data_IF_122652662974
#
_entry.id   IF_122652662974
#
_cell.length_a   1.000
_cell.length_b   1.000
_cell.length_c   1.000
_cell.angle_alpha   90.00
_cell.angle_beta   90.00
_cell.angle_gamma   90.00
#
_symmetry.space_group_name_H-M   'P 1'
#
loop_
_entity.id
_entity.type
_entity.pdbx_description
1 polymer ?
#
# COMPACT_ATOMS: atom_id res chain seq x y z
N UNK A 1 -22.04 12.30 -48.48
CA UNK A 1 -21.66 13.86 -48.97
C UNK A 1 -20.28 14.18 -48.32
N UNK A 2 -19.04 14.51 -48.43
CA UNK A 2 -18.35 15.37 -48.36
C UNK A 2 -17.68 15.11 -46.73
N UNK A 3 -16.82 14.22 -46.16
CA UNK A 3 -15.33 14.92 -46.41
C UNK A 3 -15.45 16.71 -45.87
N UNK A 4 -14.13 16.33 -44.77
CA UNK A 4 -13.18 17.44 -44.82
C UNK A 4 -11.80 16.72 -43.69
N UNK A 5 -10.68 16.46 -44.79
CA UNK A 5 -9.69 16.16 -43.87
C UNK A 5 -8.38 17.50 -43.88
N UNK A 6 -7.34 17.18 -43.22
CA UNK A 6 -6.24 18.26 -43.37
C UNK A 6 -5.96 19.32 -42.30
N UNK A 7 -4.97 19.62 -42.01
CA UNK A 7 -3.12 19.03 -41.05
C UNK A 7 -2.83 20.39 -40.33
N UNK A 8 -2.06 19.78 -39.80
CA UNK A 8 -0.94 20.39 -39.94
C UNK A 8 -0.65 21.59 -39.09
N UNK A 9 0.16 21.80 -37.99
CA UNK A 9 1.18 22.89 -37.26
C UNK A 9 2.09 22.18 -36.44
N UNK A 10 3.26 22.32 -36.69
CA UNK A 10 4.62 21.93 -36.55
C UNK A 10 5.41 22.92 -35.70
N UNK A 11 5.62 23.03 -34.62
CA UNK A 11 6.31 24.08 -34.08
C UNK A 11 7.78 23.06 -33.23
N UNK A 12 9.02 23.45 -34.64
CA UNK A 12 10.34 22.71 -33.92
C UNK A 12 11.34 24.16 -34.34
N UNK A 13 12.50 23.94 -33.20
CA UNK A 13 13.53 24.76 -33.33
C UNK A 13 13.53 26.52 -33.27
N UNK A 14 14.31 26.88 -32.33
CA UNK A 14 15.56 27.45 -32.42
C UNK A 14 16.26 27.02 -31.35
N UNK A 15 17.51 26.90 -31.81
CA UNK A 15 18.88 26.39 -31.44
C UNK A 15 19.73 27.12 -31.00
N UNK A 16 21.26 26.57 -30.49
CA UNK A 16 22.48 27.15 -30.01
C UNK A 16 22.67 28.30 -29.74
N UNK A 17 23.65 28.16 -29.01
CA UNK A 17 24.81 28.09 -28.97
C UNK A 17 25.74 27.91 -26.95
N UNK A 18 26.44 27.08 -27.20
CA UNK A 18 27.96 26.71 -27.16
C UNK A 18 28.55 28.02 -25.67
N UNK A 19 29.49 26.89 -25.07
CA UNK A 19 30.57 27.20 -24.01
C UNK A 19 31.27 26.10 -22.94
N UNK A 20 32.08 25.98 -24.13
CA UNK A 20 33.27 24.22 -23.59
C UNK A 20 33.50 24.98 -22.05
N UNK A 21 34.27 24.08 -21.81
CA UNK A 21 35.41 24.20 -21.28
C UNK A 21 35.74 22.28 -20.40
N UNK A 22 36.97 21.86 -21.19
CA UNK A 22 37.51 21.07 -20.86
C UNK A 22 38.62 21.08 -20.01
N UNK A 23 38.74 20.40 -18.76
CA UNK A 23 40.17 20.13 -17.83
C UNK A 23 40.14 18.23 -17.88
N UNK A 24 40.98 18.21 -18.43
CA UNK A 24 41.66 16.79 -18.29
C UNK A 24 43.08 17.17 -17.35
N UNK A 25 43.09 15.73 -16.31
CA UNK A 25 44.80 15.50 -15.83
C UNK A 25 44.80 15.16 -14.17
N UNK A 26 45.38 14.13 -14.16
CA UNK A 26 45.82 12.89 -14.84
C UNK A 26 46.58 12.14 -13.74
N UNK A 27 46.61 10.51 -13.87
CA UNK A 27 47.88 9.61 -13.25
C UNK A 27 47.83 9.51 -12.19
N UNK A 28 47.67 8.50 -11.48
CA UNK A 28 48.64 7.12 -11.45
C UNK A 28 48.38 5.80 -11.01
N UNK A 29 48.07 5.15 -12.08
CA UNK A 29 48.70 3.39 -11.37
C UNK A 29 49.01 3.06 -9.84
N UNK A 30 48.61 1.76 -10.08
CA UNK A 30 48.96 0.25 -9.92
C UNK A 30 48.29 -0.67 -9.03
N UNK A 31 48.01 -1.62 -10.01
CA UNK A 31 48.14 -3.17 -9.75
C UNK A 31 47.65 -3.59 -8.21
N UNK A 32 46.74 -4.46 -8.51
CA UNK A 32 47.08 -5.93 -8.15
C UNK A 32 47.69 -6.28 -6.90
N UNK A 33 46.80 -6.90 -6.08
CA UNK A 33 46.80 -7.49 -4.41
C UNK A 33 46.07 -8.93 -3.94
N UNK A 34 45.82 -10.00 -4.44
CA UNK A 34 45.12 -10.73 -3.54
C UNK A 34 45.93 -11.50 -2.52
N UNK A 35 45.70 -11.65 -1.26
CA UNK A 35 45.69 -12.28 -0.25
C UNK A 35 44.95 -12.49 0.68
N UNK A 36 44.38 -13.54 0.90
CA UNK A 36 43.29 -13.92 2.38
C UNK A 36 43.79 -13.85 3.05
N UNK A 37 43.10 -13.77 4.49
CA UNK A 37 43.52 -14.76 5.96
C UNK A 37 41.48 -14.82 6.18
N UNK A 38 42.00 -16.36 6.51
CA UNK A 38 40.97 -16.65 7.44
C UNK A 38 42.27 -16.70 8.42
N UNK A 39 41.32 -16.33 10.10
CA UNK A 39 41.38 -17.07 11.13
C UNK A 39 41.10 -16.44 12.70
N UNK A 40 40.76 -17.06 13.20
CA UNK A 40 40.70 -17.53 14.27
C UNK A 40 40.04 -15.81 15.52
N UNK A 41 38.44 -15.87 15.64
CA UNK A 41 38.25 -16.42 17.00
C UNK A 41 38.85 -15.33 17.97
N UNK A 42 37.97 -14.28 18.43
CA UNK A 42 38.31 -13.33 20.09
C UNK A 42 36.50 -14.09 20.53
N UNK A 43 36.96 -14.79 21.72
CA UNK A 43 35.73 -14.83 22.53
C UNK A 43 34.84 -13.27 22.72
N UNK A 44 33.44 -12.96 22.58
CA UNK A 44 32.96 -11.35 23.35
C UNK A 44 33.49 -12.04 24.29
N UNK A 45 33.67 -11.38 25.49
CA UNK A 45 34.19 -11.23 26.64
C UNK A 45 32.56 -10.37 27.63
N UNK A 46 31.42 -11.25 27.50
CA UNK A 46 30.00 -10.30 28.15
C UNK A 46 30.77 -9.61 29.74
N UNK A 47 30.92 -8.30 29.47
CA UNK A 47 31.16 -7.34 30.03
C UNK A 47 29.67 -6.82 30.56
N UNK A 48 28.98 -7.54 31.12
CA UNK A 48 27.77 -6.98 31.82
C UNK A 48 28.37 -6.24 33.33
N UNK A 49 28.18 -4.91 32.88
CA UNK A 49 28.94 -3.81 33.53
C UNK A 49 26.89 -3.62 34.60
N UNK A 50 27.28 -3.90 35.69
CA UNK A 50 26.13 -3.88 36.73
C UNK A 50 26.14 -1.84 36.59
N UNK A 51 24.72 -1.65 36.29
CA UNK A 51 24.46 -0.47 36.15
C UNK A 51 24.30 0.51 37.29
N UNK A 52 24.40 1.66 37.62
CA UNK A 52 24.77 2.81 38.80
C UNK A 52 23.23 2.81 39.35
N UNK A 53 23.05 2.07 40.49
CA UNK A 53 22.36 2.28 41.64
C UNK A 53 21.64 3.52 41.71
N UNK A 54 20.52 3.67 41.57
CA UNK A 54 20.36 5.39 41.43
C UNK A 54 20.29 6.41 40.75
N UNK A 55 20.57 5.67 39.41
CA UNK A 55 20.40 6.41 37.76
C UNK A 55 18.71 6.90 37.71
N UNK A 56 18.45 7.72 36.37
CA UNK A 56 17.51 8.26 35.76
C UNK A 56 17.85 7.88 34.45
N UNK A 57 16.46 7.45 33.68
CA UNK A 57 17.17 7.46 32.45
C UNK A 57 15.78 8.21 31.68
N UNK A 58 16.47 9.18 31.10
CA UNK A 58 14.65 10.04 29.99
C UNK A 58 14.71 9.45 28.74
N UNK A 59 13.36 8.90 28.93
CA UNK A 59 12.54 8.21 27.60
C UNK A 59 11.70 9.34 27.14
N UNK A 60 11.90 9.68 25.57
CA UNK A 60 11.34 10.86 24.72
C UNK A 60 10.40 9.77 23.89
N UNK A 61 8.96 9.92 23.99
CA UNK A 61 7.90 9.16 22.61
C UNK A 61 6.93 9.55 22.16
N UNK A 62 6.47 9.49 21.10
CA UNK A 62 5.30 9.81 20.60
C UNK A 62 3.96 8.88 20.54
N UNK A 63 3.86 7.32 21.29
CA UNK A 63 2.65 6.81 21.59
C UNK A 63 1.67 7.65 21.89
N UNK A 64 0.59 7.77 21.35
CA UNK A 64 -0.42 8.17 21.80
C UNK A 64 -1.79 7.18 22.15
N UNK A 65 -1.32 5.99 21.73
CA UNK A 65 -2.46 4.61 22.17
C UNK A 65 -2.44 5.00 23.67
N UNK A 66 -3.74 5.13 24.27
CA UNK A 66 -3.88 4.27 26.09
C UNK A 66 -3.31 2.90 26.24
N UNK A 67 -3.30 1.94 25.43
CA UNK A 67 -2.65 0.51 25.67
C UNK A 67 -1.30 0.64 25.29
N UNK A 68 -0.61 1.59 24.86
CA UNK A 68 1.02 1.35 24.65
C UNK A 68 1.56 2.27 26.06
N UNK A 69 0.36 3.20 26.48
CA UNK A 69 0.72 4.39 27.57
C UNK A 69 0.86 3.62 28.63
N UNK A 70 -0.33 2.47 29.08
CA UNK A 70 -0.49 1.66 30.13
C UNK A 70 0.87 0.65 30.06
N UNK A 71 1.01 0.15 28.98
CA UNK A 71 2.55 -0.78 28.43
C UNK A 71 3.55 -0.34 29.19
N UNK A 72 3.76 0.89 28.60
CA UNK A 72 5.14 2.03 29.37
C UNK A 72 5.23 2.03 31.06
N UNK A 73 3.98 2.41 31.32
CA UNK A 73 3.74 2.53 32.88
C UNK A 73 4.00 1.20 33.67
N UNK A 74 3.18 0.16 32.92
CA UNK A 74 3.57 -0.82 33.80
C UNK A 74 5.25 -1.35 33.51
N UNK A 75 6.03 -1.43 32.25
CA UNK A 75 7.57 -1.97 32.48
C UNK A 75 8.26 -0.82 33.06
N UNK A 76 7.85 0.33 32.88
CA UNK A 76 9.08 1.49 33.80
C UNK A 76 8.54 0.74 35.47
N UNK A 77 7.89 0.74 35.78
CA UNK A 77 7.43 0.61 37.14
C UNK A 77 7.71 -0.38 37.77
N UNK A 78 7.67 -1.91 36.86
CA UNK A 78 7.98 -2.83 37.48
C UNK A 78 10.01 -2.80 37.25
N UNK A 79 10.41 -2.07 36.25
CA UNK A 79 11.82 -1.97 35.84
C UNK A 79 12.65 -1.14 37.26
N UNK A 80 11.85 -0.52 37.31
CA UNK A 80 12.18 0.16 38.88
C UNK A 80 12.10 0.04 40.17
N UNK A 81 11.40 -1.05 40.29
CA UNK A 81 10.77 -1.78 41.27
C UNK A 81 12.52 -2.85 41.48
N UNK A 82 12.56 -3.78 40.49
CA UNK A 82 13.72 -4.82 40.03
C UNK A 82 15.24 -3.83 40.49
N UNK A 83 15.11 -3.19 39.76
CA UNK A 83 16.49 -2.32 39.48
C UNK A 83 16.68 -1.39 40.25
N UNK A 84 15.92 -0.32 41.16
CA UNK A 84 15.81 0.90 41.76
C UNK A 84 16.80 1.68 40.85
N UNK A 85 16.17 1.53 39.37
CA UNK A 85 17.02 2.51 38.31
C UNK A 85 15.71 3.38 37.79
N UNK A 86 14.87 4.83 37.83
CA UNK A 86 13.78 5.17 37.34
C UNK A 86 14.11 5.51 35.66
N UNK A 87 12.78 5.45 35.32
CA UNK A 87 12.37 5.89 33.91
C UNK A 87 12.07 6.92 33.87
N UNK A 88 11.69 8.32 33.69
CA UNK A 88 11.39 9.47 32.99
C UNK A 88 10.98 9.49 31.97
N UNK A 89 9.55 9.51 31.65
CA UNK A 89 8.90 9.50 30.03
C UNK A 89 8.40 10.55 29.82
N UNK A 90 8.57 11.01 28.73
CA UNK A 90 8.11 12.21 27.86
C UNK A 90 7.52 11.70 27.08
N UNK A 91 6.30 11.95 26.61
CA UNK A 91 5.12 11.50 26.08
C UNK A 91 5.01 13.17 24.91
N UNK A 92 4.99 13.34 23.92
CA UNK A 92 5.01 14.07 22.87
C UNK A 92 4.13 14.03 22.10
N UNK A 93 3.18 14.66 21.76
CA UNK A 93 2.37 14.62 20.21
C UNK A 93 3.50 14.42 18.87
N UNK A 94 2.70 13.60 18.12
CA UNK A 94 3.18 13.28 16.72
C UNK A 94 3.96 14.19 15.93
N UNK A 95 3.16 15.34 15.65
CA UNK A 95 3.38 16.35 14.92
C UNK A 95 4.97 16.98 15.60
N UNK A 96 4.55 17.06 16.50
CA UNK A 96 5.60 17.97 17.14
C UNK A 96 6.66 17.63 17.55
N UNK A 97 7.11 15.78 17.74
CA UNK A 97 7.82 15.00 18.24
C UNK A 97 9.32 14.92 17.34
N UNK A 98 9.46 15.49 16.57
CA UNK A 98 10.36 15.41 15.39
C UNK A 98 11.38 16.52 15.78
N UNK A 99 10.73 17.78 15.48
CA UNK A 99 10.84 19.09 15.88
C UNK A 99 12.01 19.32 17.28
N UNK A 100 10.50 18.72 18.57
CA UNK A 100 11.32 18.98 19.66
C UNK A 100 12.44 17.94 19.77
N UNK A 101 12.67 16.44 19.58
CA UNK A 101 13.76 16.10 19.47
C UNK A 101 14.93 16.30 19.03
N UNK A 102 14.77 17.29 17.63
CA UNK A 102 16.40 17.43 16.98
C UNK A 102 16.45 18.85 17.86
N UNK A 103 15.58 19.69 18.14
CA UNK A 103 16.05 20.51 19.65
C UNK A 103 16.84 20.05 20.21
N UNK A 104 16.26 19.66 20.99
CA UNK A 104 16.98 18.77 22.38
C UNK A 104 18.28 18.19 22.34
N UNK A 105 18.65 17.71 21.25
CA UNK A 105 20.00 16.85 20.65
C UNK A 105 20.86 18.02 20.34
N UNK A 106 20.13 19.11 19.61
CA UNK A 106 21.04 19.74 19.33
C UNK A 106 21.62 21.13 20.73
N UNK A 107 20.82 21.28 21.46
CA UNK A 107 21.29 21.80 22.17
C UNK A 107 21.77 21.11 23.79
N UNK A 108 22.60 19.94 23.99
CA UNK A 108 22.71 19.20 24.74
C UNK A 108 22.06 18.47 25.47
N UNK A 109 20.50 18.65 25.57
CA UNK A 109 19.74 18.07 26.61
C UNK A 109 19.13 16.77 25.55
N UNK A 110 19.67 16.29 25.39
CA UNK A 110 19.25 14.81 24.80
C UNK A 110 18.70 13.53 25.25
N UNK A 111 17.28 13.04 25.54
CA UNK A 111 16.86 12.01 25.80
C UNK A 111 18.05 10.72 25.73
N UNK A 112 17.71 9.99 26.29
CA UNK A 112 18.84 8.96 26.72
C UNK A 112 17.91 7.56 25.87
N UNK A 113 16.60 7.69 25.82
CA UNK A 113 16.02 6.84 24.51
C UNK A 113 15.10 7.65 24.05
N UNK A 114 14.75 7.19 22.85
CA UNK A 114 13.97 7.79 22.04
C UNK A 114 13.16 7.08 21.03
N UNK A 115 12.64 7.34 20.26
CA UNK A 115 11.94 6.71 18.94
C UNK A 115 12.76 7.25 17.06
N UNK A 116 13.04 6.76 16.82
CA UNK A 116 13.23 7.36 15.43
C UNK A 116 12.62 6.53 14.41
N UNK A 117 12.33 7.21 12.82
CA UNK A 117 11.81 6.43 11.57
C UNK A 117 13.30 5.99 10.55
N UNK A 118 12.71 5.46 9.87
CA UNK A 118 14.12 5.01 8.57
C UNK A 118 14.48 5.90 8.46
N UNK A 119 13.51 7.15 8.02
CA UNK A 119 13.90 8.39 7.13
C UNK A 119 14.99 9.30 8.33
N UNK A 120 14.42 8.97 9.64
CA UNK A 120 15.71 9.95 10.23
C UNK A 120 17.12 9.64 10.78
N UNK A 121 17.19 8.29 10.43
CA UNK A 121 18.66 7.38 10.78
C UNK A 121 19.82 8.06 10.07
N UNK A 122 19.59 8.38 8.61
CA UNK A 122 20.94 8.68 8.17
C UNK A 122 21.38 10.40 8.66
N UNK A 123 20.42 10.90 9.01
CA UNK A 123 21.23 12.22 10.31
C UNK A 123 22.14 12.17 11.42
N UNK A 124 21.33 11.01 12.01
CA UNK A 124 21.67 10.53 13.33
C UNK A 124 23.04 9.99 13.43
N UNK A 125 23.09 8.78 12.49
CA UNK A 125 24.10 7.81 12.18
C UNK A 125 25.76 8.91 11.94
N UNK A 126 25.20 9.66 10.72
CA UNK A 126 26.33 10.73 10.48
C UNK A 126 26.77 11.82 11.76
N UNK A 127 25.89 12.23 12.18
CA UNK A 127 26.57 12.69 13.15
C UNK A 127 26.62 12.32 14.72
N UNK A 128 27.00 10.93 14.44
CA UNK A 128 27.45 10.20 16.03
C UNK A 128 26.29 10.47 16.95
N UNK A 129 24.83 10.76 16.66
CA UNK A 129 24.11 10.85 18.17
C UNK A 129 23.27 9.79 18.47
N UNK A 130 23.93 8.08 17.63
CA UNK A 130 23.11 7.06 18.62
C UNK A 130 23.64 6.02 18.48
N UNK A 131 23.71 5.23 19.24
CA UNK A 131 24.33 4.48 19.86
C UNK A 131 24.41 2.68 18.71
N UNK A 132 25.49 2.02 18.46
CA UNK A 132 25.26 0.73 17.53
C UNK A 132 24.95 -0.40 18.89
N UNK A 133 24.14 -0.83 18.13
CA UNK A 133 23.34 -2.05 19.16
C UNK A 133 23.52 -3.27 18.54
N UNK A 134 24.55 -3.23 17.45
CA UNK A 134 24.26 -4.87 16.80
C UNK A 134 24.98 -6.27 17.82
N UNK A 135 25.83 -5.69 18.88
CA UNK A 135 26.35 -6.80 20.10
C UNK A 135 25.12 -6.71 21.18
N UNK A 136 24.16 -6.21 20.97
CA UNK A 136 23.45 -6.16 22.14
C UNK A 136 22.78 -7.32 22.89
N UNK A 137 22.71 -7.83 23.56
CA UNK A 137 22.89 -9.19 24.52
C UNK A 137 20.49 -9.13 24.28
N UNK A 138 19.87 -8.36 24.34
CA UNK A 138 18.57 -7.88 24.21
C UNK A 138 18.09 -9.04 22.57
N UNK A 139 19.06 -8.96 21.50
CA UNK A 139 18.56 -9.27 20.22
C UNK A 139 17.94 -10.91 20.56
N UNK A 140 18.79 -11.57 21.43
CA UNK A 140 18.12 -13.14 21.64
C UNK A 140 17.05 -13.29 22.24
N UNK A 141 16.25 -12.06 22.62
CA UNK A 141 14.84 -12.64 23.44
C UNK A 141 13.84 -12.12 22.08
N UNK A 142 14.32 -11.55 20.98
CA UNK A 142 13.72 -11.18 19.89
C UNK A 142 13.03 -11.96 18.84
N UNK A 143 11.68 -12.43 18.15
CA UNK A 143 11.67 -12.85 16.97
C UNK A 143 13.01 -13.23 16.11
N UNK A 144 13.21 -14.72 15.39
CA UNK A 144 14.36 -14.61 14.49
C UNK A 144 14.00 -13.48 13.13
N UNK A 145 15.20 -13.37 13.13
CA UNK A 145 15.24 -12.32 11.76
C UNK A 145 15.55 -10.72 12.42
N UNK A 146 14.63 -10.31 13.34
CA UNK A 146 14.08 -9.13 13.96
C UNK A 146 15.68 -7.95 13.68
N UNK A 147 16.98 -8.88 13.78
CA UNK A 147 17.82 -7.85 13.95
C UNK A 147 18.29 -7.73 12.36
N UNK A 148 18.05 -8.48 11.66
CA UNK A 148 18.75 -8.07 9.97
C UNK A 148 17.89 -7.58 9.34
N UNK A 149 17.01 -7.04 10.04
CA UNK A 149 15.89 -6.58 9.12
C UNK A 149 15.80 -4.81 9.52
N UNK A 150 16.49 -4.79 10.37
CA UNK A 150 16.65 -3.25 11.44
C UNK A 150 18.47 -2.81 10.75
N UNK A 151 19.16 -3.83 10.20
CA UNK A 151 20.72 -2.90 9.75
C UNK A 151 20.93 -2.03 8.69
N UNK A 152 21.24 -1.16 9.16
CA UNK A 152 21.67 0.03 8.11
C UNK A 152 23.35 0.28 8.03
N UNK A 153 23.89 0.16 6.81
CA UNK A 153 25.32 0.22 7.15
C UNK A 153 26.33 -0.73 7.49
N UNK A 154 25.41 -2.07 7.66
CA UNK A 154 26.07 -3.66 8.80
C UNK A 154 25.93 -2.39 10.19
N UNK A 155 25.07 -1.33 10.70
CA UNK A 155 24.78 -1.28 12.13
C UNK A 155 23.45 -1.53 12.32
N UNK A 156 23.31 -2.36 13.38
CA UNK A 156 22.03 -2.58 13.98
C UNK A 156 21.33 -1.52 14.52
N UNK A 157 20.02 -1.35 14.60
CA UNK A 157 19.38 -0.16 16.02
C UNK A 157 17.78 -0.85 16.21
N UNK A 158 17.53 -0.92 17.03
CA UNK A 158 16.27 -1.24 17.72
C UNK A 158 14.84 -0.51 16.61
N UNK A 159 14.52 -0.78 15.75
CA UNK A 159 13.58 0.25 15.07
C UNK A 159 12.72 -0.98 14.53
N UNK A 160 11.01 -0.28 14.65
CA UNK A 160 10.33 -1.33 13.99
C UNK A 160 10.43 -1.28 12.36
N UNK A 161 10.70 -1.76 11.64
CA UNK A 161 10.82 -1.77 10.56
C UNK A 161 9.54 -2.55 9.86
N UNK A 162 8.52 -2.16 9.15
CA UNK A 162 7.28 -2.91 8.74
C UNK A 162 7.21 -2.46 7.48
N UNK A 163 8.62 -3.03 7.23
CA UNK A 163 9.27 -3.30 5.25
C UNK A 163 8.88 -4.94 5.32
N UNK A 164 7.56 -5.77 4.90
CA UNK A 164 7.27 -6.53 4.30
C UNK A 164 7.61 -6.88 3.02
N UNK A 165 7.90 -7.66 2.02
CA UNK A 165 8.57 -7.20 0.83
C UNK A 165 7.24 -8.75 0.34
N UNK A 166 7.00 -7.83 -0.97
CA UNK A 166 6.09 -9.10 -1.73
C UNK A 166 6.45 -10.19 -1.92
N UNK A 167 7.88 -10.29 -2.03
CA UNK A 167 8.48 -11.20 -2.01
C UNK A 167 8.45 -12.32 -0.63
N UNK A 168 8.54 -11.74 0.59
CA UNK A 168 8.35 -12.11 1.37
C UNK A 168 7.13 -12.53 2.40
N UNK A 169 5.98 -12.48 1.48
CA UNK A 169 4.57 -12.72 1.65
C UNK A 169 3.83 -13.92 0.99
N UNK A 170 3.79 -14.42 2.10
CA UNK A 170 3.15 -15.92 1.56
C UNK A 170 1.81 -15.55 0.67
N UNK A 171 0.96 -15.13 1.47
CA UNK A 171 -0.55 -14.78 1.30
C UNK A 171 -0.71 -13.91 -0.26
N UNK A 172 0.47 -12.88 -0.49
CA UNK A 172 0.80 -12.48 -1.52
C UNK A 172 0.99 -13.19 -3.04
N UNK A 173 2.36 -14.31 -2.36
CA UNK A 173 2.24 -14.77 -3.62
C UNK A 173 2.04 -15.69 -3.84
N UNK A 174 0.74 -16.53 -3.03
CA UNK A 174 -0.12 -17.19 -2.78
C UNK A 174 -0.81 -17.18 -4.22
N UNK A 175 -1.55 -15.84 -4.02
CA UNK A 175 -2.58 -14.79 -5.14
C UNK A 175 -1.99 -14.79 -6.38
N UNK A 176 -0.90 -14.08 -6.12
CA UNK A 176 -0.13 -14.19 -7.77
C UNK A 176 -0.04 -15.10 -8.73
N UNK A 177 0.27 -16.64 -7.78
CA UNK A 177 -0.24 -17.74 -8.29
C UNK A 177 -1.72 -17.96 -9.23
N UNK A 178 -2.34 -17.90 -8.55
CA UNK A 178 -3.65 -18.15 -8.61
C UNK A 178 -4.14 -16.74 -9.55
N UNK A 179 -3.38 -15.58 -9.64
CA UNK A 179 -3.63 -14.62 -10.94
C UNK A 179 -3.21 -15.58 -12.19
N UNK A 180 -2.13 -15.94 -11.91
CA UNK A 180 -1.52 -16.60 -13.35
C UNK A 180 -2.24 -17.47 -13.71
N UNK A 181 -2.29 -18.39 -12.88
CA UNK A 181 -3.38 -19.55 -13.24
C UNK A 181 -4.89 -19.55 -13.90
N UNK A 182 -5.80 -17.96 -13.12
CA UNK A 182 -6.86 -18.14 -13.41
C UNK A 182 -6.93 -17.47 -15.11
N UNK A 183 -5.76 -16.92 -15.58
CA UNK A 183 -5.66 -16.27 -16.51
C UNK A 183 -5.63 -17.12 -18.27
N UNK A 184 -5.03 -19.00 -17.51
CA UNK A 184 -5.18 -19.83 -18.52
C UNK A 184 -6.34 -20.34 -18.34
N UNK A 185 -7.88 -19.67 -17.59
CA UNK A 185 -8.84 -20.20 -18.22
C UNK A 185 -10.01 -18.67 -18.75
N UNK A 186 -9.23 -17.43 -19.15
CA UNK A 186 -10.06 -16.46 -20.05
C UNK A 186 -9.53 -16.47 -21.18
N UNK A 187 -10.21 -15.49 -21.93
CA UNK A 187 -10.72 -15.63 -23.44
C UNK A 187 -8.94 -15.33 -23.84
N UNK A 188 -9.12 -16.06 -24.93
CA UNK A 188 -7.61 -15.42 -25.99
C UNK A 188 -6.73 -13.81 -26.17
N UNK A 189 -8.09 -13.17 -26.40
CA UNK A 189 -7.84 -11.88 -26.16
C UNK A 189 -8.47 -10.86 -24.89
N UNK A 190 -7.72 -11.26 -23.77
CA UNK A 190 -7.25 -10.94 -22.23
C UNK A 190 -6.80 -8.95 -22.34
N UNK A 191 -6.08 -8.74 -23.12
CA UNK A 191 -5.52 -7.68 -23.41
C UNK A 191 -6.29 -6.52 -23.87
N UNK A 192 -6.68 -6.84 -24.76
CA UNK A 192 -7.61 -6.57 -25.79
C UNK A 192 -8.99 -6.36 -25.50
N UNK A 193 -9.70 -7.03 -24.05
CA UNK A 193 -10.86 -7.15 -24.26
C UNK A 193 -11.40 -6.11 -22.73
N UNK A 194 -12.08 -4.94 -23.10
CA UNK A 194 -12.41 -4.00 -21.97
C UNK A 194 -14.19 -4.71 -21.56
N UNK A 195 -14.33 -3.84 -20.89
CA UNK A 195 -15.82 -4.07 -20.04
C UNK A 195 -16.91 -3.93 -20.61
N UNK A 196 -16.65 -3.85 -21.66
CA UNK A 196 -17.83 -3.83 -22.91
C UNK A 196 -17.66 -4.93 -23.48
N UNK A 197 -16.74 -5.43 -24.16
CA UNK A 197 -16.36 -6.35 -25.11
C UNK A 197 -16.78 -7.68 -24.02
N UNK A 198 -16.18 -7.49 -22.86
CA UNK A 198 -16.74 -9.15 -22.46
C UNK A 198 -18.20 -8.94 -21.77
N UNK A 199 -18.64 -7.92 -21.69
CA UNK A 199 -20.63 -7.75 -21.63
C UNK A 199 -20.96 -8.22 -22.70
N UNK A 200 -20.50 -7.99 -24.03
CA UNK A 200 -21.09 -8.69 -25.22
C UNK A 200 -20.63 -9.91 -25.51
N UNK A 201 -19.79 -10.42 -25.22
CA UNK A 201 -19.36 -12.00 -25.06
C UNK A 201 -20.07 -12.98 -24.54
N UNK A 202 -20.61 -12.16 -23.18
CA UNK A 202 -21.78 -13.16 -22.41
C UNK A 202 -23.16 -13.30 -23.21
N UNK A 203 -23.55 -11.43 -23.21
CA UNK A 203 -24.54 -11.52 -23.69
C UNK A 203 -25.11 -12.21 -25.05
N UNK A 204 -24.31 -12.19 -25.97
CA UNK A 204 -23.55 -13.02 -27.15
C UNK A 204 -23.80 -14.77 -27.17
N UNK A 205 -23.78 -14.99 -25.85
CA UNK A 205 -23.66 -16.61 -25.61
C UNK A 205 -22.06 -17.04 -26.13
N UNK A 206 -21.18 -16.14 -26.30
CA UNK A 206 -19.57 -16.55 -26.68
C UNK A 206 -18.96 -16.51 -25.72
N UNK A 207 -18.96 -16.11 -24.54
CA UNK A 207 -18.65 -16.29 -22.70
C UNK A 207 -19.66 -16.73 -22.20
N UNK A 208 -19.07 -17.76 -21.26
CA UNK A 208 -19.87 -18.27 -19.71
C UNK A 208 -20.24 -17.42 -18.56
N UNK A 209 -19.36 -16.95 -18.39
CA UNK A 209 -19.57 -16.61 -17.59
C UNK A 209 -17.99 -15.17 -17.80
N UNK A 210 -18.02 -13.75 -16.72
CA UNK A 210 -17.76 -12.67 -16.91
C UNK A 210 -17.22 -11.67 -15.25
N UNK A 211 -16.40 -11.89 -15.13
CA UNK A 211 -16.38 -11.06 -13.84
C UNK A 211 -16.35 -9.55 -13.37
N UNK A 212 -17.29 -8.93 -13.50
CA UNK A 212 -18.07 -7.74 -13.89
C UNK A 212 -18.60 -6.79 -12.53
N UNK A 213 -19.49 -5.83 -12.88
CA UNK A 213 -20.16 -4.77 -11.70
C UNK A 213 -21.84 -5.18 -12.29
N UNK A 214 -22.52 -4.93 -11.57
CA UNK A 214 -23.85 -4.90 -11.66
C UNK A 214 -24.38 -4.06 -12.86
N UNK A 215 -23.89 -2.91 -13.34
CA UNK A 215 -24.13 -2.26 -14.56
C UNK A 215 -24.32 -3.48 -16.03
N UNK A 216 -23.47 -4.47 -15.49
CA UNK A 216 -23.29 -5.42 -16.91
C UNK A 216 -24.75 -5.95 -16.76
N UNK A 217 -25.95 -6.40 -15.87
CA UNK A 217 -26.80 -7.33 -15.97
C UNK A 217 -27.91 -6.40 -17.10
N UNK A 218 -28.15 -5.24 -16.67
CA UNK A 218 -29.04 -4.67 -17.55
C UNK A 218 -27.99 -4.54 -19.22
N UNK A 219 -27.10 -4.23 -19.21
CA UNK A 219 -26.61 -3.99 -20.72
C UNK A 219 -26.40 -5.40 -21.41
N UNK A 220 -26.43 -6.65 -20.59
CA UNK A 220 -26.93 -7.87 -21.61
C UNK A 220 -28.39 -8.10 -21.21
N UNK A 221 -29.06 -7.84 -20.39
CA UNK A 221 -30.36 -7.86 -20.99
C UNK A 221 -30.88 -7.07 -21.96
N UNK A 222 -30.33 -5.89 -22.16
CA UNK A 222 -30.35 -5.18 -23.76
C UNK A 222 -30.30 -5.31 -24.70
N UNK A 223 -29.41 -6.35 -24.89
CA UNK A 223 -28.93 -6.64 -25.69
C UNK A 223 -29.76 -8.62 -26.01
N UNK A 224 -30.18 -8.89 -24.81
CA UNK A 224 -30.46 -10.13 -25.00
C UNK A 224 -31.62 -10.49 -23.89
N UNK A 225 -33.05 -10.08 -23.85
CA UNK A 225 -33.71 -10.06 -22.97
C UNK A 225 -34.07 -11.61 -22.45
N UNK A 226 -33.76 -12.34 -23.46
CA UNK A 226 -33.87 -13.91 -23.28
C UNK A 226 -33.03 -14.32 -21.88
N UNK A 227 -31.80 -13.88 -21.83
CA UNK A 227 -30.59 -13.93 -21.64
C UNK A 227 -30.75 -14.67 -19.70
N UNK A 228 -30.24 -15.91 -19.44
CA UNK A 228 -30.28 -16.62 -18.21
C UNK A 228 -29.08 -16.21 -17.50
N UNK A 229 -29.06 -15.31 -16.61
CA UNK A 229 -27.52 -14.91 -16.08
C UNK A 229 -28.29 -15.14 -14.85
N UNK A 230 -27.28 -14.76 -14.10
CA UNK A 230 -27.22 -14.96 -12.25
C UNK A 230 -25.67 -14.02 -11.99
N UNK A 231 -25.89 -14.20 -10.39
CA UNK A 231 -24.19 -13.52 -9.62
C UNK A 231 -23.87 -14.46 -8.65
N UNK A 232 -22.63 -14.11 -8.66
CA UNK A 232 -21.91 -14.94 -7.35
C UNK A 232 -20.95 -13.92 -6.94
N UNK A 233 -20.53 -14.03 -5.86
CA UNK A 233 -19.02 -13.45 -5.49
C UNK A 233 -17.94 -14.42 -6.09
N UNK A 234 -16.58 -13.35 -6.71
CA UNK A 234 -15.56 -14.17 -6.97
C UNK A 234 -15.01 -15.00 -5.94
N UNK A 235 -14.72 -16.43 -6.24
CA UNK A 235 -13.98 -17.44 -4.88
C UNK A 235 -13.02 -16.84 -4.67
N UNK A 236 -12.74 -16.21 -3.68
CA UNK A 236 -11.08 -16.10 -3.34
C UNK A 236 -9.81 -16.85 -2.94
N UNK A 237 -10.67 -17.50 -2.00
CA UNK A 237 -10.69 -18.72 -1.36
C UNK A 237 -11.38 -19.96 -1.57
N UNK A 238 -11.03 -20.97 -0.35
CA UNK A 238 -11.89 -22.35 -0.30
C UNK A 238 -12.39 -21.97 0.78
N UNK A 239 -12.38 -21.12 1.74
CA UNK A 239 -13.61 -20.76 2.88
C UNK A 239 -14.75 -19.95 2.35
N UNK A 240 -16.02 -20.71 2.17
CA UNK A 240 -17.24 -20.30 1.63
C UNK A 240 -17.54 -18.99 2.61
N UNK A 241 -17.64 -19.08 3.54
CA UNK A 241 -17.84 -17.78 4.95
C UNK A 241 -16.78 -16.68 4.24
N UNK A 242 -15.66 -16.64 3.83
CA UNK A 242 -14.94 -15.35 3.12
C UNK A 242 -15.14 -14.97 2.22
N UNK A 243 -16.35 -15.82 1.35
CA UNK A 243 -16.40 -15.58 -0.22
C UNK A 243 -17.48 -14.09 0.25
N UNK A 244 -17.32 -12.89 -0.23
CA UNK A 244 -17.66 -11.71 -0.73
C UNK A 244 -17.68 -10.82 -1.92
N UNK A 245 -18.82 -9.77 -2.57
CA UNK A 245 -18.55 -9.22 -3.09
C UNK A 245 -17.72 -7.98 -2.99
N UNK A 246 -17.40 -7.26 -4.16
CA UNK A 246 -16.90 -6.12 -3.81
C UNK A 246 -17.29 -5.03 -4.37
N UNK A 247 -17.23 -4.23 -3.77
CA UNK A 247 -18.10 -3.05 -3.82
C UNK A 247 -17.29 -1.39 -3.75
N UNK A 248 -17.51 -0.50 -4.64
CA UNK A 248 -16.59 0.60 -4.68
C UNK A 248 -17.97 1.58 -4.81
N UNK A 249 -17.50 2.81 -3.43
CA UNK A 249 -18.25 4.18 -3.51
C UNK A 249 -17.84 4.65 -4.99
N UNK A 250 -18.79 4.33 -6.18
CA UNK A 250 -18.49 5.04 -7.35
C UNK A 250 -19.26 6.61 -6.82
N UNK A 251 -18.61 7.83 -7.43
CA UNK A 251 -18.43 9.46 -6.53
C UNK A 251 -19.88 9.24 -6.24
N UNK A 252 -20.07 10.19 -5.54
CA UNK A 252 -21.11 10.62 -5.32
C UNK A 252 -21.72 12.01 -6.06
N UNK A 253 -22.89 12.95 -6.11
CA UNK A 253 -23.74 14.02 -6.37
C UNK A 253 -22.50 15.15 -5.72
N UNK A 254 -22.07 16.17 -6.26
CA UNK A 254 -21.70 17.24 -5.33
C UNK A 254 -22.52 18.15 -5.44
N UNK A 255 -22.49 19.45 -4.83
CA UNK A 255 -23.14 20.06 -4.63
C UNK A 255 -22.43 21.89 -4.97
N UNK A 256 -22.44 22.73 -6.11
CA UNK A 256 -20.89 23.90 -6.19
C UNK A 256 -21.65 24.51 -5.28
N UNK A 257 -20.45 25.23 -4.43
CA UNK A 257 -20.98 25.99 -3.03
C UNK A 257 -21.79 27.84 -3.12
N UNK A 258 -21.13 27.99 -4.35
CA UNK A 258 -21.83 29.17 -4.59
C UNK A 258 -22.92 29.17 -5.74
N UNK A 259 -23.80 27.91 -5.80
CA UNK A 259 -24.93 27.97 -6.95
C UNK A 259 -25.47 29.10 -6.85
N UNK A 260 -26.03 29.82 -7.36
CA UNK A 260 -27.22 30.54 -7.68
C UNK A 260 -28.38 29.84 -7.25
N UNK A 261 -28.46 28.36 -7.27
CA UNK A 261 -29.99 27.96 -7.30
C UNK A 261 -29.93 26.71 -6.17
N UNK A 262 -28.94 26.96 -5.32
CA UNK A 262 -28.73 25.98 -4.33
C UNK A 262 -29.47 25.22 -4.07
N UNK A 263 -31.02 25.59 -3.33
CA UNK A 263 -32.13 25.48 -2.56
C UNK A 263 -32.65 24.91 -3.92
N UNK A 264 -32.89 24.81 -5.28
CA UNK A 264 -33.56 24.00 -6.32
C UNK A 264 -32.80 22.94 -6.59
N UNK A 265 -31.25 22.92 -6.34
CA UNK A 265 -30.16 21.75 -6.59
C UNK A 265 -30.56 20.89 -5.37
N UNK A 266 -30.87 21.33 -3.71
CA UNK A 266 -31.25 20.64 -2.80
C UNK A 266 -32.92 20.20 -2.73
N UNK A 267 -33.41 20.62 -3.39
CA UNK A 267 -35.20 20.14 -3.93
C UNK A 267 -34.26 18.96 -4.49
N UNK A 268 -33.80 18.96 -5.88
CA UNK A 268 -33.64 17.51 -6.70
C UNK A 268 -32.79 16.36 -6.14
N UNK A 269 -32.52 16.77 -4.97
CA UNK A 269 -31.43 15.60 -5.10
C UNK A 269 -32.27 14.88 -4.28
N UNK A 270 -33.22 15.65 -3.16
CA UNK A 270 -34.56 14.80 -2.35
C UNK A 270 -35.28 13.87 -3.07
N UNK A 271 -35.27 14.55 -4.23
CA UNK A 271 -36.24 13.88 -5.22
C UNK A 271 -35.81 12.93 -6.00
N UNK A 272 -34.17 12.81 -6.45
CA UNK A 272 -33.27 11.82 -6.77
C UNK A 272 -32.60 10.68 -5.98
N UNK A 273 -33.16 11.21 -4.40
CA UNK A 273 -32.58 10.33 -3.38
C UNK A 273 -34.12 9.43 -2.96
N UNK A 274 -35.36 10.22 -3.90
CA UNK A 274 -36.45 9.26 -3.25
C UNK A 274 -36.86 7.83 -3.72
N UNK A 275 -37.92 7.34 -2.85
CA UNK A 275 -37.88 6.04 -3.16
C UNK A 275 -38.22 5.50 -4.81
N UNK A 276 -39.11 6.78 -4.91
CA UNK A 276 -39.46 6.85 -6.52
C UNK A 276 -38.27 6.79 -7.77
N UNK A 277 -37.49 8.00 -7.04
CA UNK A 277 -36.21 7.38 -7.79
C UNK A 277 -35.72 6.22 -7.91
N UNK A 278 -35.59 5.72 -7.15
CA UNK A 278 -34.92 4.63 -6.66
C UNK A 278 -35.46 3.29 -7.40
N UNK A 279 -36.68 3.29 -7.24
CA UNK A 279 -37.68 2.56 -8.06
C UNK A 279 -37.71 2.45 -9.85
N UNK A 280 -37.77 3.47 -9.99
CA UNK A 280 -37.17 3.87 -11.68
C UNK A 280 -35.68 3.09 -11.78
N UNK A 281 -34.81 3.78 -11.23
CA UNK A 281 -33.63 3.21 -10.96
C UNK A 281 -33.24 1.21 -10.91
N UNK A 282 -34.23 0.88 -10.26
CA UNK A 282 -34.27 -0.23 -10.06
C UNK A 282 -35.12 -1.46 -11.19
N UNK A 283 -36.38 -0.46 -12.41
CA UNK A 283 -36.65 -0.81 -13.04
C UNK A 283 -36.05 -0.73 -14.40
N UNK A 284 -35.17 -0.36 -14.33
CA UNK A 284 -33.71 0.30 -15.59
C UNK A 284 -32.73 -0.65 -15.73
N UNK A 285 -32.83 -1.50 -14.70
CA UNK A 285 -32.09 -2.93 -14.51
C UNK A 285 -30.37 -2.67 -13.95
N UNK A 286 -30.38 -1.60 -12.75
CA UNK A 286 -29.75 -1.61 -12.13
C UNK A 286 -29.90 -1.21 -10.51
N UNK A 287 -28.91 -1.58 -9.54
CA UNK A 287 -29.05 -1.35 -8.60
C UNK A 287 -29.15 0.06 -7.39
N UNK A 288 -29.62 0.23 -6.88
CA UNK A 288 -29.92 1.80 -5.96
C UNK A 288 -29.32 1.58 -4.93
N UNK A 289 -28.96 2.67 -4.29
CA UNK A 289 -28.40 3.03 -2.77
C UNK A 289 -29.66 4.00 -1.77
N UNK A 290 -30.64 4.04 -2.72
CA UNK A 290 -31.84 3.97 -1.46
C UNK A 290 -32.85 3.00 -0.97
N UNK A 291 -33.06 3.56 0.39
CA UNK A 291 -33.42 2.28 1.58
C UNK A 291 -34.38 1.94 1.13
N UNK A 292 -34.99 0.58 1.51
CA UNK A 292 -36.53 0.45 1.63
C UNK A 292 -37.59 0.42 0.31
N UNK A 293 -36.54 -0.32 -0.57
CA UNK A 293 -36.97 -0.66 -2.16
C UNK A 293 -37.41 -2.28 -2.26
N UNK A 294 -38.27 -2.40 -3.05
CA UNK A 294 -39.02 -3.68 -3.27
C UNK A 294 -36.90 -4.42 -3.54
N UNK A 295 -37.61 -6.04 -3.83
CA UNK A 295 -36.05 -6.72 -4.20
C UNK A 295 -36.08 -6.52 -5.60
N UNK A 296 -35.37 -6.77 -6.04
CA UNK A 296 -34.73 -6.71 -7.82
C UNK A 296 -35.49 -7.85 -8.50
N UNK A 297 -36.20 -7.55 -9.42
CA UNK A 297 -37.21 -9.14 -10.36
C UNK A 297 -36.13 -9.74 -10.92
N UNK A 298 -35.10 -9.24 -11.20
CA UNK A 298 -33.88 -9.98 -12.16
C UNK A 298 -32.86 -10.65 -11.29
N UNK A 299 -32.71 -12.07 -11.22
CA UNK A 299 -32.26 -12.92 -10.41
C UNK A 299 -30.39 -12.32 -10.37
N UNK A 300 -29.88 -11.96 -11.52
CA UNK A 300 -28.70 -11.36 -11.04
C UNK A 300 -28.41 -9.98 -9.83
N UNK A 301 -29.65 -9.36 -9.90
CA UNK A 301 -29.25 -8.30 -9.50
C UNK A 301 -29.63 -8.72 -8.18
N UNK A 302 -30.81 -9.40 -7.91
CA UNK A 302 -31.35 -9.85 -6.45
C UNK A 302 -30.24 -10.78 -5.58
N UNK A 303 -29.63 -11.60 -6.69
CA UNK A 303 -28.19 -12.27 -6.34
C UNK A 303 -27.25 -11.16 -5.57
N UNK A 304 -26.86 -9.96 -6.33
CA UNK A 304 -25.78 -8.81 -5.67
C UNK A 304 -26.74 -8.43 -4.55
N UNK A 305 -27.59 -8.02 -4.80
CA UNK A 305 -28.41 -6.99 -3.89
C UNK A 305 -28.57 -8.11 -2.14
N UNK A 306 -28.45 -9.40 -2.40
CA UNK A 306 -28.76 -10.78 -1.09
C UNK A 306 -27.23 -9.95 -0.94
N UNK A 307 -26.17 -10.13 -1.42
CA UNK A 307 -24.56 -10.14 -0.81
C UNK A 307 -24.90 -8.54 -0.21
N UNK A 308 -25.17 -7.55 -0.89
CA UNK A 308 -25.12 -6.30 0.00
C UNK A 308 -25.90 -6.34 1.50
N UNK A 309 -26.86 -6.92 1.45
CA UNK A 309 -28.06 -6.88 2.73
C UNK A 309 -27.52 -7.27 3.62
N UNK A 310 -26.76 -9.04 3.31
CA UNK A 310 -26.36 -9.62 4.70
C UNK A 310 -24.89 -9.00 5.09
N UNK A 311 -24.51 -7.81 4.31
CA UNK A 311 -22.76 -7.63 5.41
C UNK A 311 -22.09 -8.24 3.93
N UNK A 312 -22.01 -9.25 3.46
CA UNK A 312 -21.15 -9.96 2.66
C UNK A 312 -20.35 -8.78 1.32
N UNK A 313 -20.22 -7.97 1.41
CA UNK A 313 -19.57 -6.91 0.86
C UNK A 313 -18.22 -6.37 1.37
N UNK A 314 -17.31 -6.17 0.87
CA UNK A 314 -16.00 -5.59 0.96
C UNK A 314 -15.82 -4.44 0.53
N UNK A 315 -15.98 -3.03 1.12
CA UNK A 315 -15.76 -1.76 0.21
C UNK A 315 -14.35 -1.77 0.36
N UNK A 316 -13.92 -1.97 -1.13
CA UNK A 316 -12.30 -1.42 -1.71
C UNK A 316 -12.36 0.19 -1.18
N UNK A 317 -13.47 0.86 -1.59
CA UNK A 317 -12.86 2.49 -0.93
C UNK A 317 -12.48 2.40 0.44
N UNK A 318 -12.71 1.62 1.20
CA UNK A 318 -12.14 1.90 3.10
C UNK A 318 -10.83 1.71 3.22
N UNK A 319 -9.98 0.80 1.82
CA UNK A 319 -8.69 0.29 1.86
C UNK A 319 -7.76 1.82 1.42
N UNK A 320 -7.13 2.27 2.69
CA UNK A 320 -6.23 2.98 2.65
C UNK A 320 -5.15 2.73 1.95
N UNK A 321 -5.11 3.29 0.86
CA UNK A 321 -3.96 2.65 -0.11
C UNK A 321 -3.29 4.03 -0.08
N UNK A 322 -2.35 4.09 0.50
CA UNK A 322 -1.28 5.09 0.21
C UNK A 322 0.10 4.95 -0.86
N UNK A 323 -0.65 4.31 -1.80
CA UNK A 323 0.15 4.58 -3.04
C UNK A 323 -0.09 5.10 -4.17
N UNK A 324 0.49 6.22 -4.14
CA UNK A 324 1.58 7.16 -5.47
C UNK A 324 0.45 6.40 -7.28
N UNK A 325 0.12 6.67 -7.91
CA UNK A 325 -0.17 6.42 -9.24
C UNK A 325 1.16 6.05 -9.58
N UNK A 326 2.09 6.04 -9.21
CA UNK A 326 3.83 5.36 -9.86
C UNK A 326 4.01 4.28 -9.28
N UNK A 327 3.67 4.30 -8.32
CA UNK A 327 3.48 2.46 -7.67
C UNK A 327 2.58 1.55 -8.18
N UNK A 328 1.66 2.15 -8.41
CA UNK A 328 0.54 1.49 -9.01
C UNK A 328 0.74 1.11 -10.58
N UNK A 329 1.49 1.85 -11.42
CA UNK A 329 1.64 1.83 -12.35
C UNK A 329 2.67 0.69 -12.51
N UNK A 330 3.74 0.57 -11.61
CA UNK A 330 4.53 -0.64 -11.13
C UNK A 330 4.07 -1.60 -11.24
N UNK A 331 3.04 -1.99 -10.00
CA UNK A 331 2.57 -3.51 -9.97
C UNK A 331 1.63 -3.66 -11.47
N UNK A 332 1.31 -2.81 -12.11
CA UNK A 332 0.38 -2.58 -13.71
C UNK A 332 1.49 -3.71 -14.10
N UNK A 333 2.82 -3.12 -14.97
CA UNK A 333 3.65 -3.01 -15.64
C UNK A 333 4.23 -4.74 -15.13
N UNK A 334 4.41 -5.00 -14.06
CA UNK A 334 5.06 -6.25 -13.17
C UNK A 334 4.46 -7.70 -13.43
N UNK A 335 2.56 -6.98 -13.10
CA UNK A 335 1.80 -8.03 -13.62
C UNK A 335 1.60 -8.49 -15.15
N UNK A 336 1.69 -7.85 -15.89
CA UNK A 336 1.66 -7.61 -17.52
C UNK A 336 2.51 -8.51 -18.08
N UNK A 337 3.73 -8.33 -17.57
CA UNK A 337 5.13 -8.72 -18.05
C UNK A 337 5.16 -10.71 -17.07
N UNK A 338 4.35 -10.94 -16.47
CA UNK A 338 4.19 -12.32 -15.61
C UNK A 338 3.23 -12.88 -16.34
N UNK A 339 2.34 -11.80 -17.05
CA UNK A 339 1.18 -12.49 -17.71
C UNK A 339 1.29 -13.12 -18.88
N UNK A 340 1.94 -12.16 -19.79
CA UNK A 340 2.81 -12.04 -21.02
C UNK A 340 3.49 -13.17 -20.69
N UNK A 341 4.13 -14.03 -20.08
CA UNK A 341 4.97 -14.97 -20.10
C UNK A 341 6.87 -14.79 -19.99
N UNK A 342 7.07 -13.41 -20.09
CA UNK A 342 7.89 -12.35 -19.95
C UNK A 342 8.82 -13.10 -18.84
N UNK A 343 7.95 -12.69 -17.40
CA UNK A 343 8.46 -13.63 -15.88
C UNK A 343 7.35 -14.86 -16.10
N UNK A 344 8.49 -16.08 -15.81
CA UNK A 344 7.28 -17.26 -15.60
C UNK A 344 7.95 -17.90 -14.06
N UNK A 345 8.74 -17.36 -13.58
CA UNK A 345 9.10 -17.47 -11.59
C UNK A 345 7.98 -16.32 -10.97
N UNK A 346 6.91 -16.89 -9.98
CA UNK A 346 6.36 -16.27 -8.84
C UNK A 346 7.23 -14.96 -8.24
N UNK A 347 8.24 -15.95 -7.80
CA UNK A 347 9.07 -15.17 -7.17
C UNK A 347 10.00 -14.19 -7.69
N UNK A 348 10.43 -14.41 -9.02
CA UNK A 348 11.04 -13.34 -9.59
C UNK A 348 10.29 -12.26 -10.15
N UNK A 349 8.69 -12.20 -9.98
CA UNK A 349 7.95 -11.35 -10.27
C UNK A 349 7.65 -10.70 -9.46
N UNK A 350 7.55 -10.99 -7.74
CA UNK A 350 7.69 -10.15 -6.81
C UNK A 350 8.96 -9.57 -6.34
N UNK A 351 9.84 -10.60 -6.59
CA UNK A 351 11.76 -9.48 -6.61
C UNK A 351 11.48 -8.30 -7.28
N UNK A 352 10.61 -8.16 -8.55
CA UNK A 352 11.11 -6.90 -9.51
C UNK A 352 9.99 -6.13 -9.07
N UNK A 353 9.03 -6.36 -8.74
CA UNK A 353 7.97 -5.55 -7.54
C UNK A 353 8.44 -4.82 -6.63
N UNK A 354 9.01 -5.62 -5.91
CA UNK A 354 9.99 -4.95 -4.57
C UNK A 354 10.90 -3.91 -4.99
N UNK A 355 11.93 -4.30 -6.18
CA UNK A 355 12.85 -3.32 -6.31
C UNK A 355 12.33 -2.26 -7.20
N UNK A 356 10.99 -2.37 -7.99
CA UNK A 356 10.50 -1.07 -8.31
C UNK A 356 9.74 -0.45 -7.25
N UNK A 357 9.23 -1.04 -6.52
CA UNK A 357 8.86 0.12 -5.45
C UNK A 357 9.65 0.81 -4.32
N UNK A 358 10.95 -0.33 -4.31
CA UNK A 358 12.39 0.82 -3.83
C UNK A 358 12.66 1.87 -4.21
N UNK A 359 12.90 1.81 -5.58
CA UNK A 359 13.12 2.83 -6.55
C UNK A 359 12.32 3.71 -6.55
N UNK A 360 10.94 3.97 -6.42
CA UNK A 360 10.02 4.31 -6.12
C UNK A 360 10.10 5.57 -4.48
N UNK A 361 10.23 4.79 -3.97
CA UNK A 361 10.17 5.06 -2.65
C UNK A 361 11.54 5.97 -2.68
N UNK A 362 12.30 5.47 -2.98
CA UNK A 362 13.72 6.46 -2.82
C UNK A 362 13.69 7.44 -3.68
N UNK A 363 12.66 7.55 -4.62
CA UNK A 363 12.96 9.02 -5.43
C UNK A 363 11.89 9.91 -4.50
N UNK A 364 10.97 9.55 -4.37
CA UNK A 364 9.78 9.99 -3.46
C UNK A 364 10.36 10.84 -1.90
N UNK A 365 11.33 10.13 -1.64
CA UNK A 365 12.57 10.58 -0.42
C UNK A 365 13.37 11.45 -1.13
N UNK A 366 13.86 12.00 -1.96
CA UNK A 366 14.14 13.43 -2.56
C UNK A 366 13.59 14.65 -2.82
#
# INVERSE_FOLDING_TARGET
>A
MKTYAKRVSVLLASALMMGTFAACGNNNNASSGSSGNAGTGAEASASTSAGKKGATIKWMHHFGEESARDWIDQITTKFTEETGIKVDVQAVGYDDYQTLLKTKISSGDAPDLFDLTPSDLPMFTKNNYIADLSNANFWGNLIDGTQGNTATDGINYFLESREKKFADDQVFMDNLVKFRKRHDFGNNDQFGTDWNKATELVATGKAAMTINGNWAVGAIKEKNPDARIGAFAVPVTDNPDETVITSWLSGGFVVYEDSPVKDEVMQFLDYLTSKESGEIWLAAGRLSSVKDLPEPSDPALADINRYMNEGQAFDVSSMKVDFSQEFLNAEVDVFTQFLMDEITDPLEAAKLLDKKFDEIAAKQAK
#
